data_IF_059473810324
#
_entry.id   IF_059473810324
#
_cell.length_a   1.000
_cell.length_b   1.000
_cell.length_c   1.000
_cell.angle_alpha   90.00
_cell.angle_beta   90.00
_cell.angle_gamma   90.00
#
_symmetry.space_group_name_H-M   'P 1'
#
loop_
_entity.id
_entity.type
_entity.pdbx_description
1 polymer ?
#
# COMPACT_ATOMS: atom_id res chain seq x y z
N UNK A 1 -13.15 30.79 -9.22
CA UNK A 1 -11.98 30.59 -10.07
C UNK A 1 -11.81 29.09 -9.82
N UNK A 2 -11.96 28.40 -10.62
CA UNK A 2 -11.56 26.42 -11.12
C UNK A 2 -10.15 25.79 -10.75
N UNK A 3 -10.17 25.22 -10.04
CA UNK A 3 -9.09 24.56 -9.33
C UNK A 3 -8.60 23.87 -10.79
N UNK A 4 -8.28 23.99 -12.38
CA UNK A 4 -8.03 22.96 -13.21
C UNK A 4 -6.77 21.82 -12.50
N UNK A 5 -7.56 20.87 -12.14
CA UNK A 5 -6.63 19.34 -11.99
C UNK A 5 -5.07 19.55 -13.20
N UNK A 6 -4.09 19.63 -12.44
CA UNK A 6 -3.14 19.30 -12.62
C UNK A 6 -2.53 17.17 -12.58
N UNK A 7 -2.30 16.90 -13.99
CA UNK A 7 -2.81 15.92 -14.29
C UNK A 7 -1.32 15.57 -14.38
N UNK A 8 -0.47 14.70 -14.08
CA UNK A 8 1.20 13.90 -13.64
C UNK A 8 0.84 12.66 -15.28
N UNK A 9 2.08 13.08 -15.93
CA UNK A 9 2.18 11.83 -16.85
C UNK A 9 3.87 11.44 -16.70
N UNK A 10 3.42 10.00 -17.06
CA UNK A 10 5.06 9.23 -16.52
C UNK A 10 5.56 9.56 -18.28
N UNK A 11 6.66 9.90 -18.19
CA UNK A 11 7.41 9.51 -19.11
C UNK A 11 8.29 8.10 -19.59
N UNK A 12 7.66 8.08 -20.88
CA UNK A 12 8.36 6.73 -21.51
C UNK A 12 9.26 6.09 -21.48
N UNK A 13 10.03 7.37 -21.35
CA UNK A 13 11.82 6.80 -22.47
C UNK A 13 12.66 7.05 -20.73
N UNK A 14 12.11 7.20 -19.82
CA UNK A 14 12.88 7.70 -18.14
C UNK A 14 12.15 7.15 -17.01
N UNK A 15 11.04 6.64 -16.99
CA UNK A 15 9.90 6.32 -16.18
C UNK A 15 9.32 7.78 -15.47
N UNK A 16 10.29 8.89 -15.48
CA UNK A 16 10.23 9.99 -14.88
C UNK A 16 8.76 10.56 -15.22
N UNK A 17 8.30 11.05 -13.75
CA UNK A 17 7.10 11.78 -13.73
C UNK A 17 6.99 13.16 -14.20
N UNK A 18 6.14 13.84 -15.00
CA UNK A 18 6.28 15.17 -15.51
C UNK A 18 5.34 16.08 -15.28
N UNK A 19 5.36 16.94 -14.94
CA UNK A 19 4.30 18.08 -14.86
C UNK A 19 4.01 18.98 -15.60
N UNK A 20 2.69 18.46 -16.57
CA UNK A 20 2.06 19.57 -17.68
C UNK A 20 2.22 20.79 -16.85
N UNK A 21 2.72 21.88 -17.72
CA UNK A 21 2.55 23.42 -17.16
C UNK A 21 1.73 23.70 -17.78
N UNK A 22 0.34 24.43 -17.60
CA UNK A 22 -0.82 24.99 -17.86
C UNK A 22 -0.88 25.77 -18.60
N UNK A 23 -0.52 26.11 -19.79
CA UNK A 23 -0.01 26.73 -20.99
C UNK A 23 -0.46 26.26 -22.16
N UNK A 24 -1.22 25.27 -22.10
CA UNK A 24 -1.96 24.79 -23.44
C UNK A 24 -3.34 25.09 -23.54
N UNK A 25 -3.76 25.40 -24.55
CA UNK A 25 -5.12 25.82 -24.89
C UNK A 25 -6.23 24.97 -24.71
N UNK A 26 -7.65 25.41 -24.69
CA UNK A 26 -8.21 24.16 -24.61
C UNK A 26 -8.41 23.18 -25.44
N UNK A 27 -8.35 23.32 -26.55
CA UNK A 27 -8.13 22.94 -28.05
C UNK A 27 -6.94 21.94 -27.89
N UNK A 28 -5.86 22.02 -27.44
CA UNK A 28 -4.34 21.00 -27.42
C UNK A 28 -4.98 20.47 -25.73
N UNK A 29 -5.69 21.02 -25.27
CA UNK A 29 -6.13 19.84 -24.37
C UNK A 29 -6.72 18.49 -24.43
N UNK A 30 -7.80 19.11 -25.47
CA UNK A 30 -8.76 18.04 -25.78
C UNK A 30 -8.24 17.34 -26.95
N UNK A 31 -7.18 17.97 -28.19
CA UNK A 31 -6.55 17.01 -28.49
C UNK A 31 -5.38 15.79 -28.29
N UNK A 32 -4.45 16.55 -27.33
CA UNK A 32 -3.94 15.11 -26.13
C UNK A 32 -4.98 14.34 -25.39
N UNK A 33 -6.03 14.89 -25.03
CA UNK A 33 -6.69 13.59 -24.51
C UNK A 33 -7.65 12.99 -25.64
N UNK A 34 -7.81 12.94 -27.02
CA UNK A 34 -8.40 12.09 -27.44
C UNK A 34 -7.15 11.06 -28.56
N UNK A 35 -5.52 11.87 -28.30
CA UNK A 35 -4.78 11.13 -28.56
C UNK A 35 -4.32 10.24 -27.21
N UNK A 36 -4.46 10.44 -25.97
CA UNK A 36 -4.78 9.57 -24.93
C UNK A 36 -5.52 8.33 -24.84
N UNK A 37 -6.51 8.55 -25.36
CA UNK A 37 -7.92 7.70 -25.56
C UNK A 37 -7.52 6.46 -26.58
N UNK A 38 -6.96 7.40 -27.43
CA UNK A 38 -6.73 6.46 -28.72
C UNK A 38 -4.56 5.54 -28.40
N UNK A 39 -4.21 6.31 -27.57
CA UNK A 39 -3.55 5.39 -27.07
C UNK A 39 -3.64 4.44 -25.63
N UNK A 40 -4.68 4.32 -25.19
CA UNK A 40 -5.25 3.95 -24.04
C UNK A 40 -6.61 2.91 -24.61
N UNK A 41 -7.38 3.18 -25.62
CA UNK A 41 -8.20 1.97 -25.93
C UNK A 41 -9.82 2.07 -24.99
N UNK A 42 -9.91 3.45 -24.76
CA UNK A 42 -11.22 3.80 -24.22
C UNK A 42 -12.13 3.95 -25.07
N UNK A 43 -13.44 3.21 -25.16
CA UNK A 43 -14.45 3.66 -26.24
C UNK A 43 -15.04 4.47 -25.40
N UNK A 44 -16.30 6.00 -25.64
CA UNK A 44 -16.47 6.57 -24.99
C UNK A 44 -18.19 5.89 -24.62
N UNK A 45 -19.16 5.46 -23.47
CA UNK A 45 -20.32 5.37 -23.58
C UNK A 45 -21.09 6.58 -22.16
N UNK A 46 -22.02 6.88 -22.33
CA UNK A 46 -22.62 8.04 -21.50
C UNK A 46 -23.15 7.35 -20.29
N UNK A 47 -23.02 7.81 -18.92
CA UNK A 47 -23.86 7.88 -18.05
C UNK A 47 -25.53 7.81 -18.29
N UNK A 48 -26.26 6.95 -17.45
CA UNK A 48 -27.34 7.08 -16.43
C UNK A 48 -28.01 7.29 -15.23
N UNK A 49 -28.67 8.41 -14.70
CA UNK A 49 -28.62 8.62 -12.89
C UNK A 49 -30.29 7.26 -13.14
N UNK A 50 -30.24 7.14 -11.66
CA UNK A 50 -31.68 7.45 -10.95
C UNK A 50 -30.97 6.31 -9.61
N UNK A 51 -32.04 7.58 -8.62
CA UNK A 51 -32.28 7.34 -7.20
C UNK A 51 -33.13 6.20 -5.89
N UNK A 52 -32.22 6.33 -4.88
CA UNK A 52 -33.70 5.96 -4.07
C UNK A 52 -33.37 6.30 -2.73
N UNK A 53 -34.14 6.65 -1.75
CA UNK A 53 -34.06 7.10 -0.43
C UNK A 53 -34.62 5.73 0.81
N UNK A 54 -33.90 6.52 1.88
CA UNK A 54 -35.05 6.16 3.13
C UNK A 54 -35.41 5.24 4.60
N UNK A 55 -35.00 5.46 5.46
CA UNK A 55 -35.26 4.91 7.08
C UNK A 55 -35.37 3.02 7.63
N UNK A 56 -35.10 2.79 8.38
CA UNK A 56 -35.49 3.61 9.96
C UNK A 56 -35.33 2.95 11.58
N UNK A 57 -34.86 3.27 12.36
CA UNK A 57 -35.17 3.29 13.60
C UNK A 57 -35.12 1.86 14.51
N UNK A 58 -34.88 1.82 15.73
CA UNK A 58 -35.21 1.10 16.92
C UNK A 58 -34.90 0.00 17.29
N UNK A 59 -35.25 -1.01 18.53
CA UNK A 59 -34.64 -0.69 19.83
C UNK A 59 -34.77 -1.79 21.04
N UNK A 60 -34.34 -2.30 22.43
CA UNK A 60 -35.30 -2.57 23.21
C UNK A 60 -34.88 -3.54 23.59
N UNK A 61 -34.60 -4.35 24.73
CA UNK A 61 -34.75 -3.84 26.34
C UNK A 61 -34.24 -4.98 27.29
N UNK A 62 -33.92 -4.98 28.34
CA UNK A 62 -33.50 -5.14 29.88
C UNK A 62 -34.26 -6.25 29.79
N UNK A 63 -33.69 -7.39 31.07
CA UNK A 63 -33.77 -7.26 32.35
C UNK A 63 -33.17 -8.37 33.63
N UNK A 64 -32.71 -8.33 34.78
CA UNK A 64 -33.07 -8.81 35.98
C UNK A 64 -32.61 -10.46 36.26
N UNK A 65 -32.19 -10.84 36.73
CA UNK A 65 -31.53 -10.77 38.08
C UNK A 65 -31.64 -11.76 39.22
N UNK A 66 -30.98 -11.96 40.30
CA UNK A 66 -31.42 -12.56 41.61
C UNK A 66 -30.14 -13.78 42.22
N UNK A 67 -29.76 -13.78 43.37
CA UNK A 67 -28.59 -14.44 44.03
C UNK A 67 -29.47 -15.52 44.90
N UNK A 68 -28.63 -16.35 45.09
CA UNK A 68 -28.42 -16.68 46.87
C UNK A 68 -27.31 -17.88 46.77
N UNK A 69 -26.89 -17.56 47.91
CA UNK A 69 -25.16 -18.13 48.50
C UNK A 69 -25.76 -19.31 49.96
N UNK A 70 -25.33 -19.55 50.63
CA UNK A 70 -23.82 -20.18 50.99
C UNK A 70 -23.88 -21.44 51.80
N UNK A 71 -22.33 -21.99 52.13
CA UNK A 71 -22.20 -22.68 53.02
C UNK A 71 -21.63 -24.39 53.09
N UNK A 72 -20.76 -24.82 53.35
CA UNK A 72 -19.84 -25.28 54.50
C UNK A 72 -18.75 -26.91 54.63
N UNK A 73 -17.86 -26.62 54.20
CA UNK A 73 -16.95 -27.46 55.04
C UNK A 73 -16.86 -29.01 55.63
N UNK A 74 -15.50 -29.41 55.11
CA UNK A 74 -14.70 -30.56 55.98
C UNK A 74 -14.51 -31.55 55.00
N UNK A 75 -13.61 -32.05 54.63
CA UNK A 75 -12.36 -33.00 54.93
C UNK A 75 -11.43 -32.39 53.93
N UNK A 76 -10.33 -32.42 55.03
CA UNK A 76 -9.15 -32.56 54.81
C UNK A 76 -8.53 -34.09 55.66
N UNK A 77 -7.91 -34.72 54.34
CA UNK A 77 -6.62 -35.79 54.51
C UNK A 77 -6.54 -37.04 53.70
N UNK A 78 -5.40 -37.27 52.85
CA UNK A 78 -4.59 -38.20 52.48
C UNK A 78 -5.31 -39.66 51.98
N UNK A 79 -4.65 -39.99 51.12
CA UNK A 79 -2.98 -40.61 50.42
C UNK A 79 -2.99 -41.10 49.93
N UNK A 80 -2.12 -40.64 48.16
CA UNK A 80 -1.54 -41.65 47.79
C UNK A 80 -1.58 -43.05 47.03
N UNK A 81 -1.43 -42.97 45.66
CA UNK A 81 -0.26 -44.13 44.91
C UNK A 81 -1.38 -45.36 44.55
N UNK A 82 -1.54 -44.88 42.88
CA UNK A 82 -1.66 -46.44 42.25
C UNK A 82 -2.28 -46.24 41.06
N UNK A 83 -1.68 -46.13 39.82
CA UNK A 83 -1.89 -47.03 38.27
C UNK A 83 -3.50 -47.13 37.69
N UNK A 84 -3.12 -46.40 36.76
CA UNK A 84 -4.83 -46.75 35.20
C UNK A 84 -4.72 -48.02 34.90
N UNK A 85 -5.08 -48.80 34.69
CA UNK A 85 -6.04 -48.10 32.90
C UNK A 85 -7.44 -48.66 33.11
N UNK A 86 -7.76 -48.37 31.90
CA UNK A 86 -9.18 -49.16 30.55
C UNK A 86 -10.28 -49.10 31.24
N UNK A 87 -11.14 -48.18 30.55
CA UNK A 87 -12.66 -48.83 29.42
C UNK A 87 -13.55 -47.59 29.23
N UNK A 88 -13.62 -47.13 28.34
CA UNK A 88 -14.92 -46.71 27.03
C UNK A 88 -15.90 -46.46 27.63
N UNK A 89 -16.22 -44.81 27.05
CA UNK A 89 -17.72 -44.85 26.69
C UNK A 89 -17.85 -43.24 25.69
N UNK A 90 -17.51 -43.76 24.74
CA UNK A 90 -18.87 -43.09 23.26
C UNK A 90 -19.93 -41.77 23.71
N UNK A 91 -19.70 -40.66 23.13
CA UNK A 91 -20.56 -39.80 22.56
C UNK A 91 -20.45 -38.28 23.23
N UNK A 92 -19.89 -37.70 22.28
CA UNK A 92 -20.73 -36.51 21.80
C UNK A 92 -20.48 -36.25 20.47
N UNK A 93 -21.29 -35.68 19.59
CA UNK A 93 -21.02 -35.08 18.22
C UNK A 93 -21.84 -33.96 18.29
N UNK A 94 -20.92 -32.60 18.74
CA UNK A 94 -21.45 -31.57 18.36
C UNK A 94 -20.44 -30.26 18.41
N UNK A 95 -19.34 -30.61 18.49
CA UNK A 95 -18.24 -29.78 18.26
C UNK A 95 -18.45 -29.33 16.63
N UNK A 96 -19.37 -28.10 16.22
CA UNK A 96 -19.72 -27.52 14.96
C UNK A 96 -18.03 -26.37 15.18
N UNK A 97 -17.04 -27.53 14.12
CA UNK A 97 -16.34 -26.67 13.66
C UNK A 97 -16.47 -25.82 12.89
N UNK A 98 -17.41 -25.04 12.67
CA UNK A 98 -16.86 -23.64 11.83
C UNK A 98 -15.62 -22.69 11.80
N UNK A 99 -15.27 -23.05 10.72
CA UNK A 99 -13.90 -22.75 10.57
C UNK A 99 -14.32 -21.13 10.41
N UNK A 100 -14.16 -20.55 11.66
CA UNK A 100 -14.04 -18.63 11.95
C UNK A 100 -12.97 -18.40 11.12
N UNK A 101 -12.84 -17.96 9.79
CA UNK A 101 -11.76 -17.23 8.92
C UNK A 101 -11.92 -16.34 9.56
N UNK A 102 -11.31 -15.87 10.98
CA UNK A 102 -11.02 -14.27 10.90
C UNK A 102 -10.58 -13.89 9.40
N UNK A 103 -10.60 -12.87 9.00
CA UNK A 103 -9.79 -11.98 8.01
C UNK A 103 -8.52 -11.56 8.74
N UNK A 104 -7.38 -11.48 7.78
CA UNK A 104 -6.02 -11.13 8.50
C UNK A 104 -5.87 -9.17 9.10
N UNK A 105 -5.61 -9.24 10.05
CA UNK A 105 -5.68 -7.80 11.18
C UNK A 105 -4.78 -7.04 9.84
N UNK A 106 -4.33 -5.57 9.87
CA UNK A 106 -3.75 -4.90 9.03
C UNK A 106 -2.54 -4.92 9.51
N UNK A 107 -2.12 -5.33 10.63
CA UNK A 107 -0.44 -5.67 10.86
C UNK A 107 0.19 -6.84 9.98
N UNK A 108 -0.82 -7.97 9.92
CA UNK A 108 -0.82 -9.32 9.04
C UNK A 108 -0.52 -9.23 7.63
N UNK A 109 -1.72 -8.03 6.98
CA UNK A 109 -1.58 -7.71 5.98
C UNK A 109 -0.39 -7.32 5.70
N UNK A 110 0.00 -5.72 6.41
CA UNK A 110 1.15 -5.34 6.03
C UNK A 110 2.92 -6.14 6.10
N UNK A 111 2.46 -7.38 6.66
CA UNK A 111 3.82 -8.05 7.05
C UNK A 111 3.99 -9.13 5.72
N UNK A 112 2.14 -9.53 4.95
CA UNK A 112 2.31 -10.33 3.98
C UNK A 112 2.75 -9.26 2.43
N UNK A 113 2.83 -8.01 2.70
CA UNK A 113 2.93 -7.19 1.62
C UNK A 113 4.68 -7.06 1.06
N UNK A 114 5.12 -7.10 2.91
CA UNK A 114 6.94 -6.85 3.03
C UNK A 114 7.11 -7.71 2.39
N UNK A 115 6.79 -9.51 2.74
CA UNK A 115 7.09 -10.38 1.90
C UNK A 115 7.11 -10.49 0.09
N UNK A 116 6.10 -10.31 0.15
CA UNK A 116 5.34 -10.27 -1.31
C UNK A 116 6.45 -9.23 -2.21
N UNK A 117 6.54 -8.13 -1.49
CA UNK A 117 7.23 -7.39 -1.76
C UNK A 117 9.09 -7.73 -2.58
N UNK A 118 9.29 -7.72 -1.15
CA UNK A 118 10.34 -8.28 -1.39
C UNK A 118 10.99 -9.75 -2.54
N UNK A 119 9.96 -10.38 -2.43
CA UNK A 119 9.95 -11.37 -3.92
C UNK A 119 9.61 -10.33 -4.97
N UNK A 120 9.01 -9.52 -5.47
CA UNK A 120 8.38 -8.95 -6.24
C UNK A 120 9.84 -8.50 -7.22
N UNK A 121 10.62 -7.30 -6.22
CA UNK A 121 12.01 -6.53 -6.28
C UNK A 121 12.71 -7.65 -6.73
N UNK A 122 13.28 -9.06 -6.13
CA UNK A 122 13.60 -9.74 -6.78
C UNK A 122 14.28 -10.32 -8.24
N UNK A 123 12.50 -10.23 -8.97
CA UNK A 123 12.08 -10.48 -9.84
C UNK A 123 12.24 -9.56 -10.86
N UNK A 124 12.27 -8.55 -10.65
CA UNK A 124 12.93 -7.23 -11.29
C UNK A 124 14.01 -7.48 -11.92
N UNK A 125 14.14 -6.94 -13.42
CA UNK A 125 15.53 -6.97 -14.52
C UNK A 125 15.99 -5.60 -14.63
N UNK A 126 17.19 -5.48 -15.03
CA UNK A 126 17.76 -4.42 -15.63
C UNK A 126 16.66 -3.86 -16.32
N UNK A 127 16.73 -2.72 -16.05
CA UNK A 127 15.55 -1.68 -17.13
C UNK A 127 13.60 -1.87 -16.43
N UNK A 128 13.68 -2.80 -15.41
CA UNK A 128 12.61 -3.05 -14.76
C UNK A 128 12.08 -1.68 -14.05
N UNK A 129 10.87 -1.26 -13.99
CA UNK A 129 10.26 -0.19 -13.16
C UNK A 129 9.43 -1.19 -12.27
N UNK A 130 9.26 -1.04 -10.77
CA UNK A 130 7.43 -0.96 -9.80
C UNK A 130 7.53 0.22 -9.11
N UNK A 131 6.35 0.80 -9.78
CA UNK A 131 5.65 2.00 -8.68
C UNK A 131 4.47 1.10 -7.83
N UNK A 132 4.70 1.54 -6.64
CA UNK A 132 3.66 0.85 -5.64
C UNK A 132 3.06 2.99 -5.29
N UNK A 133 2.01 3.44 -5.46
CA UNK A 133 1.09 4.79 -5.06
C UNK A 133 -0.25 4.66 -4.25
N UNK A 134 -0.70 5.76 -3.80
CA UNK A 134 -1.78 5.64 -2.92
C UNK A 134 -2.56 6.22 -3.82
N UNK A 135 -3.66 5.97 -3.76
CA UNK A 135 -5.53 5.81 -4.40
C UNK A 135 -5.76 7.34 -4.72
N UNK A 136 -5.03 8.34 -3.66
CA UNK A 136 -5.70 9.77 -3.75
C UNK A 136 -4.89 10.90 -3.38
N UNK A 137 -3.64 10.90 -2.95
CA UNK A 137 -2.31 11.79 -2.73
C UNK A 137 -1.08 11.03 -4.02
N UNK A 138 -0.56 12.02 -4.36
CA UNK A 138 1.26 11.61 -5.44
C UNK A 138 1.64 11.39 -4.27
N UNK A 139 1.32 9.98 -2.95
CA UNK A 139 2.76 9.59 -2.46
C UNK A 139 2.76 8.25 -3.39
N UNK A 140 4.29 7.97 -3.48
CA UNK A 140 4.77 6.49 -4.18
C UNK A 140 6.27 6.79 -4.12
N UNK A 141 6.44 5.16 -4.48
CA UNK A 141 7.90 4.40 -4.40
C UNK A 141 7.83 4.26 -5.70
N UNK A 142 8.94 4.56 -6.50
CA UNK A 142 9.33 4.01 -7.61
C UNK A 142 10.65 3.30 -7.30
N UNK A 143 10.79 1.81 -7.60
CA UNK A 143 11.93 0.85 -7.79
C UNK A 143 12.23 0.95 -9.16
N UNK A 144 13.37 1.10 -9.66
CA UNK A 144 14.43 1.32 -10.63
C UNK A 144 15.79 0.37 -10.89
N UNK A 145 15.23 -0.67 -11.22
CA UNK A 145 16.01 -1.89 -11.29
C UNK A 145 17.17 -1.61 -12.12
N UNK A 146 18.71 -1.68 -11.81
CA UNK A 146 19.72 -1.17 -12.72
C UNK A 146 20.92 -2.04 -13.07
N UNK A 147 19.82 -3.76 -12.87
CA UNK A 147 21.00 -5.01 -13.17
C UNK A 147 22.11 -4.60 -11.93
N UNK A 148 22.83 -5.34 -12.64
CA UNK A 148 24.74 -5.19 -12.22
C UNK A 148 24.57 -4.13 -10.85
N UNK A 149 24.37 -2.86 -11.12
CA UNK A 149 24.60 -1.56 -10.70
C UNK A 149 24.02 -1.45 -9.33
N UNK A 150 22.59 -2.44 -9.36
CA UNK A 150 21.86 -3.00 -7.82
C UNK A 150 20.25 -2.05 -8.34
N UNK A 151 20.13 -1.35 -7.18
CA UNK A 151 18.69 -0.50 -7.45
C UNK A 151 18.94 1.03 -6.97
N UNK A 152 18.21 1.80 -7.49
CA UNK A 152 17.49 2.96 -6.99
C UNK A 152 15.87 2.99 -6.80
N UNK A 153 16.01 3.54 -5.51
CA UNK A 153 14.83 3.98 -5.01
C UNK A 153 13.88 5.35 -4.70
N UNK A 154 13.40 5.91 -5.26
CA UNK A 154 12.59 7.23 -5.19
C UNK A 154 11.58 7.08 -4.32
N UNK A 155 11.56 8.15 -3.68
CA UNK A 155 9.61 8.08 -2.69
C UNK A 155 9.52 9.66 -3.01
N UNK A 156 8.55 10.13 -3.05
CA UNK A 156 7.49 11.45 -3.97
C UNK A 156 7.96 12.52 -2.28
N UNK A 157 8.30 13.34 -2.71
CA UNK A 157 8.98 14.58 -2.05
C UNK A 157 8.05 15.49 -2.77
N UNK A 158 8.11 16.75 -1.23
CA UNK A 158 7.40 18.17 -1.32
C UNK A 158 6.84 19.03 -2.99
N UNK A 159 8.11 18.48 -3.39
CA UNK A 159 8.07 18.83 -5.16
C UNK A 159 6.88 18.23 -6.11
N UNK A 160 6.48 16.98 -5.69
CA UNK A 160 5.19 16.05 -6.56
C UNK A 160 4.51 16.01 -5.43
N UNK A 161 4.24 15.80 -4.26
CA UNK A 161 3.38 15.66 -3.42
C UNK A 161 1.96 16.85 -3.52
N UNK A 162 0.80 16.39 -3.77
CA UNK A 162 -0.39 17.28 -4.61
C UNK A 162 -1.63 16.26 -3.51
N UNK A 163 -2.92 16.90 -2.83
CA UNK A 163 -2.56 18.58 -2.94
C UNK A 163 -1.54 19.15 -1.69
N UNK A 164 -1.30 20.18 -1.38
CA UNK A 164 -0.62 21.28 -0.54
C UNK A 164 -0.74 20.87 0.49
N UNK A 165 -1.85 20.48 0.87
CA UNK A 165 -1.93 20.42 2.62
C UNK A 165 -2.10 18.51 2.98
N UNK A 166 -1.31 18.12 1.94
CA UNK A 166 -0.73 16.64 2.22
C UNK A 166 0.62 16.59 2.17
N UNK A 167 1.20 17.63 1.73
CA UNK A 167 2.73 17.55 2.12
C UNK A 167 3.05 17.49 3.14
N UNK A 168 4.56 16.59 3.14
CA UNK A 168 4.99 16.67 4.81
C UNK A 168 5.89 17.72 5.20
N UNK A 169 5.17 17.94 6.39
CA UNK A 169 6.19 18.68 7.95
C UNK A 169 7.13 18.41 7.62
N UNK A 170 8.33 19.52 8.03
CA UNK A 170 9.93 19.84 8.54
C UNK A 170 9.87 18.26 9.28
N UNK A 171 9.09 18.02 10.33
CA UNK A 171 9.44 16.55 11.10
C UNK A 171 9.19 15.34 10.25
N UNK A 172 8.01 15.17 9.13
CA UNK A 172 8.24 14.02 7.88
C UNK A 172 9.41 14.04 6.68
N UNK A 173 10.29 15.36 6.58
CA UNK A 173 11.74 15.34 6.01
C UNK A 173 12.71 14.53 7.18
N UNK A 174 12.95 15.09 8.26
CA UNK A 174 13.86 14.55 9.04
C UNK A 174 13.27 13.29 9.35
N UNK A 175 11.82 12.91 9.37
CA UNK A 175 11.87 11.04 9.96
C UNK A 175 12.55 10.62 8.70
N UNK A 176 12.13 10.78 6.91
CA UNK A 176 12.63 10.27 6.17
C UNK A 176 14.03 10.37 6.13
N UNK A 177 15.00 11.06 6.99
CA UNK A 177 16.70 10.96 6.45
C UNK A 177 16.60 9.99 7.65
N UNK A 178 15.89 10.13 9.06
CA UNK A 178 16.29 8.81 9.55
C UNK A 178 15.81 7.52 9.35
N UNK A 179 14.94 7.40 8.67
CA UNK A 179 14.79 6.06 8.36
C UNK A 179 15.49 5.67 7.18
N UNK A 180 16.70 6.71 6.94
CA UNK A 180 17.74 5.75 5.57
C UNK A 180 17.75 6.76 4.05
N UNK A 181 16.64 7.75 4.23
CA UNK A 181 16.39 8.37 2.66
C UNK A 181 16.91 9.41 2.70
N UNK A 182 17.87 9.21 1.20
CA UNK A 182 18.44 11.13 0.97
C UNK A 182 17.68 12.03 0.36
N UNK A 183 18.18 13.22 1.21
CA UNK A 183 16.35 14.64 1.05
C UNK A 183 17.10 14.68 -1.02
N UNK A 184 15.77 15.12 -1.21
CA UNK A 184 16.24 15.57 -2.44
C UNK A 184 17.13 16.74 -2.61
N UNK A 185 18.33 16.38 -3.74
CA UNK A 185 19.44 17.38 -4.01
C UNK A 185 19.30 17.91 -5.57
N UNK A 186 18.16 18.09 -6.20
CA UNK A 186 17.86 18.82 -7.34
C UNK A 186 15.99 19.34 -7.11
N UNK A 187 16.39 20.50 -8.10
CA UNK A 187 14.79 21.34 -8.01
C UNK A 187 13.87 20.47 -9.23
N UNK A 188 12.79 20.17 -9.58
CA UNK A 188 12.59 19.62 -10.31
C UNK A 188 12.87 19.77 -11.78
N UNK A 189 13.00 21.52 -11.86
CA UNK A 189 13.24 22.12 -13.20
C UNK A 189 15.25 22.76 -13.11
N UNK A 190 15.59 22.10 -12.11
CA UNK A 190 17.11 22.77 -11.91
C UNK A 190 17.68 21.76 -12.52
N UNK A 191 19.33 22.40 -12.74
CA UNK A 191 20.43 21.71 -13.38
C UNK A 191 20.65 20.03 -12.88
N UNK A 192 20.69 18.98 -14.06
CA UNK A 192 20.57 17.80 -14.13
C UNK A 192 22.02 17.34 -13.29
N UNK A 193 21.60 17.18 -12.16
CA UNK A 193 22.60 16.48 -11.53
C UNK A 193 22.06 15.00 -12.15
N UNK A 194 22.94 14.36 -12.74
CA UNK A 194 22.78 12.87 -12.87
C UNK A 194 22.69 11.65 -11.98
N UNK A 195 23.36 12.34 -10.46
CA UNK A 195 23.17 11.76 -9.38
C UNK A 195 21.86 11.98 -8.45
N UNK A 196 21.84 13.11 -8.79
CA UNK A 196 20.31 13.98 -8.06
C UNK A 196 19.21 13.21 -7.70
N UNK A 197 18.09 13.39 -6.92
CA UNK A 197 16.45 13.94 -7.05
C UNK A 197 16.22 14.60 -6.90
N UNK A 198 14.70 14.95 -7.56
CA UNK A 198 13.81 15.82 -6.88
C UNK A 198 13.09 15.46 -5.75
N UNK A 199 13.22 13.58 -5.75
CA UNK A 199 11.99 13.23 -4.67
C UNK A 199 13.42 12.87 -3.64
N UNK A 200 13.13 12.36 -2.79
CA UNK A 200 14.04 11.17 -1.55
C UNK A 200 14.05 9.84 -1.93
N UNK A 201 15.74 9.74 -1.99
CA UNK A 201 16.06 8.82 -3.12
C UNK A 201 17.35 8.15 -2.00
N UNK A 202 17.34 6.52 -2.54
CA UNK A 202 18.30 5.72 -1.95
C UNK A 202 18.95 5.00 -2.87
N UNK A 203 20.17 4.40 -3.33
CA UNK A 203 21.06 4.10 -4.32
C UNK A 203 21.26 2.72 -3.61
N UNK A 204 21.16 1.47 -3.88
CA UNK A 204 21.43 0.15 -3.35
C UNK A 204 22.27 -0.77 -4.02
N UNK A 205 23.79 -0.86 -4.04
CA UNK A 205 24.43 -1.53 -4.69
C UNK A 205 24.25 -2.91 -5.04
N UNK A 206 24.39 -3.84 -6.13
CA UNK A 206 24.30 -5.37 -5.92
C UNK A 206 25.81 -6.10 -5.03
N UNK A 207 24.98 -7.38 -4.28
CA UNK A 207 23.52 -7.37 -4.44
C UNK A 207 22.77 -6.74 -3.46
N UNK A 208 21.19 -6.45 -3.71
CA UNK A 208 20.33 -5.96 -2.84
C UNK A 208 19.69 -7.10 -2.13
N UNK A 209 19.66 -5.76 -0.65
CA UNK A 209 18.83 -6.95 0.17
C UNK A 209 16.99 -6.73 0.11
N UNK A 210 16.47 -7.33 -0.64
CA UNK A 210 15.82 -7.32 -0.85
C UNK A 210 14.15 -7.48 0.40
N UNK A 211 14.63 -7.88 1.20
CA UNK A 211 13.89 -7.93 2.70
C UNK A 211 14.11 -6.49 3.55
N UNK A 212 15.19 -5.92 3.78
CA UNK A 212 15.38 -4.64 4.42
C UNK A 212 14.36 -3.70 3.22
N UNK A 213 14.92 -3.83 2.00
CA UNK A 213 14.04 -2.35 1.05
C UNK A 213 13.33 -2.83 1.48
N UNK A 214 12.23 -3.81 1.37
CA UNK A 214 10.82 -3.63 1.54
C UNK A 214 10.58 -3.09 2.37
N UNK A 215 11.38 -3.56 3.67
CA UNK A 215 11.23 -3.03 5.21
C UNK A 215 10.86 -1.73 4.89
N UNK A 216 12.13 -0.81 4.40
CA UNK A 216 11.86 0.50 4.14
C UNK A 216 10.85 0.94 3.63
N UNK A 217 10.26 0.59 2.11
CA UNK A 217 9.03 1.16 1.78
C UNK A 217 7.77 1.05 2.55
N UNK A 218 7.65 -0.15 3.60
CA UNK A 218 6.82 -0.37 4.01
C UNK A 218 6.82 0.48 5.21
N UNK A 219 7.39 0.92 5.96
CA UNK A 219 7.59 1.90 6.96
C UNK A 219 7.35 3.24 6.47
N UNK A 220 7.72 3.27 5.00
CA UNK A 220 7.68 4.62 4.58
C UNK A 220 6.23 5.37 4.43
N UNK A 221 5.74 4.15 3.53
CA UNK A 221 4.30 4.07 3.82
C UNK A 221 3.41 4.31 5.03
N UNK A 222 3.51 3.45 6.04
CA UNK A 222 3.18 3.48 7.02
C UNK A 222 3.27 4.60 8.05
N UNK A 223 4.58 4.68 8.18
CA UNK A 223 4.79 5.91 8.98
C UNK A 223 4.88 7.38 9.14
N UNK A 224 5.30 7.38 7.60
CA UNK A 224 5.57 8.80 6.63
C UNK A 224 4.39 9.05 6.06
N UNK A 225 4.05 8.66 5.17
CA UNK A 225 2.87 8.72 4.37
C UNK A 225 1.60 8.91 5.24
N UNK A 226 1.65 7.74 6.33
CA UNK A 226 0.25 7.84 7.20
C UNK A 226 -0.94 6.94 6.74
N UNK A 227 -0.42 5.50 5.86
CA UNK A 227 -1.45 4.91 5.43
C UNK A 227 -1.50 3.61 6.84
N UNK A 228 -3.01 3.58 6.72
CA UNK A 228 -3.40 2.58 7.72
C UNK A 228 -3.21 1.17 7.33
N UNK A 229 -3.82 1.45 5.90
CA UNK A 229 -3.82 -0.39 5.39
C UNK A 229 -3.68 -0.77 3.84
N UNK A 230 -2.65 -1.60 3.69
CA UNK A 230 -2.50 -2.14 2.18
C UNK A 230 -3.40 -1.63 0.98
N UNK A 231 -4.46 -2.23 1.43
CA UNK A 231 -5.62 -1.84 0.50
C UNK A 231 -5.94 -0.43 -0.50
N UNK A 232 -5.50 0.22 0.34
CA UNK A 232 -4.74 1.91 0.21
C UNK A 232 -4.28 1.83 -1.20
N UNK A 233 -2.90 1.13 -1.35
CA UNK A 233 -2.41 1.10 -2.35
C UNK A 233 -2.67 0.68 -3.85
N UNK A 234 -1.94 1.17 -4.68
CA UNK A 234 -1.99 0.38 -6.02
C UNK A 234 -0.61 -0.02 -6.92
N UNK A 235 -0.42 -0.70 -7.67
CA UNK A 235 0.85 -0.37 -8.52
C UNK A 235 0.85 -0.89 -10.11
N UNK A 236 2.00 -0.38 -10.62
CA UNK A 236 2.41 -0.49 -12.24
C UNK A 236 3.53 -0.86 -12.25
N UNK A 237 4.04 -1.59 -12.90
CA UNK A 237 5.03 -2.63 -13.02
C UNK A 237 5.30 -2.58 -14.49
N UNK A 238 6.64 -1.88 -15.02
CA UNK A 238 6.69 -2.20 -16.71
C UNK A 238 8.16 -2.38 -16.68
N UNK A 239 8.78 -2.68 -18.15
CA UNK A 239 10.01 -2.30 -18.66
C UNK A 239 10.55 -0.86 -19.38
N UNK A 240 12.00 -0.65 -19.38
CA UNK A 240 11.79 0.85 -20.38
C UNK A 240 11.25 0.67 -21.58
N UNK A 241 11.22 -0.32 -21.93
CA UNK A 241 10.24 -0.17 -23.63
C UNK A 241 8.99 -0.31 -24.01
N UNK A 242 8.45 0.03 -22.48
CA UNK A 242 7.10 -0.13 -22.00
C UNK A 242 6.18 -1.49 -21.94
N UNK A 243 6.65 -2.28 -21.75
CA UNK A 243 6.23 -4.02 -21.46
C UNK A 243 5.07 -4.23 -20.07
N UNK A 244 4.07 -4.10 -20.28
CA UNK A 244 3.42 -3.88 -18.55
C UNK A 244 3.94 -5.63 -17.94
N UNK A 245 4.35 -5.97 -17.01
CA UNK A 245 4.33 -6.25 -16.10
C UNK A 245 3.74 -6.63 -14.56
N UNK A 246 3.63 -7.90 -14.40
CA UNK A 246 2.06 -8.46 -13.66
C UNK A 246 3.21 -8.87 -12.76
N UNK A 247 2.35 -8.61 -11.35
CA UNK A 247 2.79 -9.07 -10.12
C UNK A 247 1.33 -9.45 -9.21
N UNK A 248 0.90 -10.57 -9.55
CA UNK A 248 -0.60 -10.96 -8.49
C UNK A 248 -0.25 -11.29 -7.05
N UNK A 249 1.23 -11.59 -7.23
CA UNK A 249 1.63 -12.08 -5.49
C UNK A 249 1.21 -10.70 -4.66
N UNK A 250 1.84 -9.32 -5.26
CA UNK A 250 1.62 -8.17 -4.22
C UNK A 250 0.04 -8.48 -3.57
N UNK A 251 -0.72 -8.51 -4.42
CA UNK A 251 -2.43 -8.95 -3.76
C UNK A 251 -2.79 -7.18 -3.66
N UNK A 252 -1.77 -6.56 -4.71
CA UNK A 252 -2.82 -4.70 -4.69
C UNK A 252 -3.16 -4.31 -5.95
N UNK A 253 -4.23 -3.57 -6.20
CA UNK A 253 -4.81 -2.78 -6.96
C UNK A 253 -3.48 -2.77 -8.20
N UNK A 254 -3.55 -3.47 -9.27
CA UNK A 254 -2.79 -3.06 -10.68
C UNK A 254 -3.62 -1.72 -11.09
N UNK A 255 -2.99 -0.80 -11.95
CA UNK A 255 -3.12 0.15 -12.74
C UNK A 255 -2.33 -0.35 -13.89
N UNK A 256 -2.76 -0.46 -15.34
CA UNK A 256 -2.38 -0.74 -16.46
C UNK A 256 -3.54 -0.75 -17.58
#
# INVERSE_FOLDING_TARGET
>A
MTSKDKKLTVDAGTGKFVQLTGKETDEEIEQIADEMSAALGFGTEKKSETDFEHTGASSNTSSDGIQVEPETVLDVAKQHLGEAPLSMAIGNPNVKFGANKHSPSADQEWNGLTDNLALCLANLVEDDYLVISYKRVNYYLQFAAQGQFGMRVEAASNAYIVPAQARLSPEGYVAMDQLGWQTPTVLPEGITDPDGSPNFFVDLPSPVDFKSLSELAIRTFRQIYGMRHPGQLQYKAFSSGGAQIRFPTLRLKWEG
#
